data_IF_410741268906
#
_entry.id   IF_410741268906
#
_cell.length_a   1.000
_cell.length_b   1.000
_cell.length_c   1.000
_cell.angle_alpha   90.00
_cell.angle_beta   90.00
_cell.angle_gamma   90.00
#
_symmetry.space_group_name_H-M   'P 1'
#
loop_
_entity.id
_entity.type
_entity.pdbx_description
1 polymer ?
#
# COMPACT_ATOMS: atom_id res chain seq x y z
N UNK A 1 0.57 4.63 -7.28
CA UNK A 1 0.24 6.04 -7.47
C UNK A 1 1.10 7.05 -7.72
N UNK A 2 0.34 8.00 -8.53
CA UNK A 2 1.28 8.99 -9.18
C UNK A 2 1.71 10.10 -8.22
N UNK A 3 2.95 11.08 -8.93
CA UNK A 3 3.36 11.86 -7.47
C UNK A 3 2.19 12.93 -6.59
N UNK A 4 1.14 12.92 -7.49
CA UNK A 4 -0.08 13.60 -7.13
C UNK A 4 -0.80 13.18 -6.09
N UNK A 5 -0.78 12.19 -5.55
CA UNK A 5 -1.40 11.37 -5.00
C UNK A 5 -0.66 11.28 -3.28
N UNK A 6 0.49 12.07 -3.03
CA UNK A 6 0.81 12.44 -2.06
C UNK A 6 0.43 13.81 -1.07
N UNK A 7 0.37 13.68 -0.42
CA UNK A 7 -0.25 15.03 0.59
C UNK A 7 1.36 15.88 0.96
N UNK A 8 2.47 14.82 1.72
CA UNK A 8 3.45 15.23 2.20
C UNK A 8 4.40 14.16 1.59
N UNK A 9 5.79 14.30 1.49
CA UNK A 9 7.02 13.98 1.83
C UNK A 9 8.07 14.81 2.36
N UNK A 10 8.27 14.16 3.60
CA UNK A 10 9.68 15.15 3.78
C UNK A 10 10.79 13.90 4.08
N UNK A 11 11.60 14.04 4.24
CA UNK A 11 13.22 13.60 4.56
C UNK A 11 13.68 12.33 2.86
N UNK A 12 12.99 13.30 1.92
CA UNK A 12 12.85 12.19 0.95
C UNK A 12 12.38 13.05 -0.55
N UNK A 13 12.58 12.12 -1.97
CA UNK A 13 12.09 12.53 -2.75
C UNK A 13 12.57 11.35 -3.75
N UNK A 14 12.09 11.73 -5.06
CA UNK A 14 12.44 10.63 -6.45
C UNK A 14 13.67 10.25 -6.51
N UNK A 15 14.23 9.35 -6.73
CA UNK A 15 15.52 8.60 -7.33
C UNK A 15 15.99 7.44 -6.64
N UNK A 16 17.27 7.35 -7.28
CA UNK A 16 17.99 5.92 -7.30
C UNK A 16 19.11 5.16 -6.27
N UNK A 17 18.63 6.19 -4.84
CA UNK A 17 20.12 5.64 -4.17
C UNK A 17 20.06 4.05 -3.41
N UNK A 18 19.16 3.37 -3.61
CA UNK A 18 19.05 2.27 -3.09
C UNK A 18 19.11 1.42 -4.17
N UNK A 19 19.34 1.89 -5.71
CA UNK A 19 19.34 1.08 -7.07
C UNK A 19 18.14 1.25 -6.62
N UNK A 20 17.66 0.13 -8.27
CA UNK A 20 16.46 -0.32 -8.33
C UNK A 20 15.84 -1.36 -7.75
N UNK A 21 14.93 -1.54 -6.81
CA UNK A 21 14.25 -2.20 -5.70
C UNK A 21 13.71 -4.07 -6.66
N UNK A 22 15.07 -4.51 -7.37
CA UNK A 22 14.36 -5.50 -8.05
C UNK A 22 14.48 -6.76 -7.58
N UNK A 23 13.56 -7.67 -7.66
CA UNK A 23 12.98 -7.94 -8.92
C UNK A 23 11.33 -7.65 -8.75
N UNK A 24 11.39 -6.34 -8.12
CA UNK A 24 9.68 -6.12 -7.83
C UNK A 24 9.49 -4.54 -8.53
N UNK A 25 10.63 -3.93 -8.28
CA UNK A 25 10.15 -2.74 -9.29
C UNK A 25 11.71 -2.10 -9.84
N UNK A 26 11.23 -1.38 -11.16
CA UNK A 26 12.10 -0.84 -11.86
C UNK A 26 12.04 0.88 -12.18
N UNK A 27 13.80 0.83 -12.07
CA UNK A 27 13.31 2.55 -12.53
C UNK A 27 13.82 3.33 -10.84
N UNK A 28 13.41 4.73 -11.46
CA UNK A 28 13.40 5.40 -9.62
C UNK A 28 12.26 5.24 -8.77
N UNK A 29 12.57 5.58 -7.34
CA UNK A 29 11.70 5.40 -6.24
C UNK A 29 11.65 6.24 -5.39
N UNK A 30 10.33 6.37 -4.63
CA UNK A 30 10.79 6.97 -3.35
C UNK A 30 11.71 6.78 -2.56
N UNK A 31 12.49 7.58 -2.60
CA UNK A 31 14.16 7.02 -1.91
C UNK A 31 14.25 8.42 -0.26
N UNK A 32 14.28 8.04 0.42
CA UNK A 32 14.51 8.76 1.80
C UNK A 32 16.00 8.35 2.22
N UNK A 33 16.67 9.46 2.32
CA UNK A 33 18.27 10.27 3.03
C UNK A 33 18.39 11.37 4.23
N UNK A 34 17.29 11.85 3.80
CA UNK A 34 17.39 13.18 4.55
C UNK A 34 17.80 13.25 5.91
N UNK A 35 17.45 14.43 6.90
CA UNK A 35 17.61 14.65 8.17
C UNK A 35 16.44 14.97 9.09
N UNK A 36 16.06 14.68 10.22
CA UNK A 36 14.78 15.00 11.01
C UNK A 36 13.73 14.11 10.52
N UNK A 37 12.58 14.51 9.31
CA UNK A 37 11.36 13.83 9.69
C UNK A 37 11.52 12.72 8.11
N UNK A 38 11.43 11.84 8.56
CA UNK A 38 11.17 10.90 7.27
C UNK A 38 10.01 10.45 6.85
N UNK A 39 9.10 10.60 6.16
CA UNK A 39 7.93 10.36 5.57
C UNK A 39 6.77 10.68 4.09
N UNK A 40 6.19 9.72 3.99
CA UNK A 40 5.21 9.77 3.05
C UNK A 40 4.14 9.39 3.25
N UNK A 41 3.04 10.37 3.08
CA UNK A 41 1.78 10.60 2.98
C UNK A 41 0.75 10.47 2.47
N UNK A 42 0.13 9.96 1.89
CA UNK A 42 -0.92 10.08 0.78
C UNK A 42 -1.69 11.11 1.46
N UNK A 43 -2.46 12.04 -0.09
CA UNK A 43 -3.47 12.45 0.21
C UNK A 43 -5.17 11.62 0.70
N UNK A 44 -5.93 12.36 1.26
CA UNK A 44 -6.85 11.43 1.79
C UNK A 44 -7.76 10.65 0.82
N UNK A 45 -7.66 9.00 1.26
CA UNK A 45 -8.01 8.02 0.35
C UNK A 45 -9.97 7.66 0.61
N UNK A 46 -10.75 7.39 -0.32
CA UNK A 46 -11.87 6.94 0.19
C UNK A 46 -11.02 4.87 -0.42
N UNK A 47 -11.04 4.53 1.54
CA UNK A 47 -11.12 2.87 1.58
C UNK A 47 -12.45 2.63 1.94
N UNK A 48 -13.55 2.89 1.63
CA UNK A 48 -14.65 2.52 2.39
C UNK A 48 -14.53 0.72 1.31
N UNK A 49 -14.21 0.45 0.18
CA UNK A 49 -14.09 -0.41 -0.83
C UNK A 49 -12.84 -1.22 -0.95
N UNK A 50 -11.55 -1.00 0.44
CA UNK A 50 -10.29 -1.34 0.24
C UNK A 50 -10.52 -2.47 0.59
N UNK A 51 -9.79 -3.68 0.21
CA UNK A 51 -9.03 -4.92 0.94
C UNK A 51 -7.79 -4.70 1.37
N UNK A 52 -7.07 -4.63 0.43
CA UNK A 52 -5.47 -4.86 0.83
C UNK A 52 -4.72 -3.17 -0.03
N UNK A 53 -3.88 -2.90 1.06
CA UNK A 53 -2.26 -2.43 0.66
C UNK A 53 -1.40 -2.98 0.10
N UNK A 54 -0.48 -2.78 -1.21
CA UNK A 54 0.30 -2.99 -1.37
C UNK A 54 1.99 -2.50 -1.97
N UNK A 55 2.68 -2.69 -1.77
CA UNK A 55 4.10 -1.58 -1.93
C UNK A 55 5.15 -2.80 -2.07
N UNK A 56 6.65 -2.02 -2.45
CA UNK A 56 7.91 -2.79 -2.54
C UNK A 56 8.93 -1.68 -1.89
N UNK A 57 9.37 -2.32 -0.75
CA UNK A 57 10.18 -1.54 0.19
C UNK A 57 11.18 -2.54 0.21
N UNK A 58 12.33 -1.53 0.84
CA UNK A 58 13.87 -1.86 0.92
C UNK A 58 14.60 -0.72 1.92
N UNK A 59 14.85 -1.25 3.20
CA UNK A 59 15.95 -0.58 3.86
C UNK A 59 17.35 -1.07 4.39
N UNK A 60 18.04 0.02 3.70
CA UNK A 60 19.13 -0.10 3.32
C UNK A 60 19.55 -1.28 2.30
N UNK A 61 20.99 -1.53 2.07
CA UNK A 61 21.48 -2.81 1.54
C UNK A 61 22.44 -3.50 2.25
N UNK A 62 22.52 -4.41 1.45
CA UNK A 62 23.88 -6.24 2.04
C UNK A 62 25.12 -5.29 1.79
N UNK A 63 25.14 -4.42 0.64
CA UNK A 63 26.26 -3.19 0.80
C UNK A 63 26.91 -2.79 1.41
N UNK A 64 26.07 -2.32 1.70
CA UNK A 64 25.93 -0.96 3.17
C UNK A 64 26.77 0.26 2.12
N UNK A 65 26.24 0.45 1.48
CA UNK A 65 27.10 1.91 0.60
C UNK A 65 26.53 3.14 0.98
N UNK A 66 27.31 4.22 0.81
CA UNK A 66 27.34 5.72 1.45
C UNK A 66 25.90 5.94 0.95
N UNK A 67 24.78 5.63 -0.75
CA UNK A 67 23.68 5.62 -0.57
C UNK A 67 22.56 5.23 0.08
N UNK A 68 22.88 3.77 0.55
CA UNK A 68 22.05 2.67 1.09
C UNK A 68 22.56 1.90 1.67
N UNK A 69 22.55 2.72 3.15
CA UNK A 69 23.30 1.73 4.38
C UNK A 69 22.17 1.70 5.47
N UNK A 70 22.30 0.53 6.92
CA UNK A 70 21.29 0.52 7.36
C UNK A 70 21.68 -0.03 9.30
N UNK A 71 23.31 0.13 9.06
CA UNK A 71 24.62 -0.09 9.98
C UNK A 71 23.71 -1.33 11.16
N UNK A 72 23.40 -2.95 9.83
CA UNK A 72 23.07 -3.93 10.36
C UNK A 72 23.82 -4.63 11.33
N UNK A 73 24.98 -4.54 12.09
CA UNK A 73 25.86 -4.94 13.21
C UNK A 73 25.37 -4.23 14.27
N UNK A 74 24.68 -2.67 14.38
CA UNK A 74 24.60 -2.34 16.18
C UNK A 74 23.19 -2.86 16.73
N UNK A 75 23.02 -3.05 17.59
CA UNK A 75 22.33 -3.54 18.31
C UNK A 75 20.49 -2.67 18.57
N UNK A 76 20.60 -1.50 18.19
CA UNK A 76 19.37 -0.88 18.35
C UNK A 76 18.89 -0.63 16.53
N UNK A 77 19.80 -1.26 15.72
CA UNK A 77 19.22 -0.88 14.51
C UNK A 77 17.54 -1.73 14.30
N UNK A 78 17.18 -2.22 15.23
CA UNK A 78 15.30 -2.74 14.98
C UNK A 78 14.60 -1.36 15.66
N UNK A 79 15.63 -0.62 15.85
CA UNK A 79 14.27 1.21 16.25
C UNK A 79 14.49 1.81 14.80
N UNK A 80 15.14 1.57 13.67
CA UNK A 80 15.73 2.14 12.24
C UNK A 80 14.34 1.33 11.66
N UNK A 81 12.84 0.79 11.95
CA UNK A 81 12.20 0.36 11.31
C UNK A 81 11.12 1.18 10.51
N UNK A 82 10.81 0.83 9.53
CA UNK A 82 9.77 1.65 8.56
C UNK A 82 8.49 1.31 9.18
N UNK A 83 7.71 2.51 9.44
CA UNK A 83 6.27 1.97 9.95
C UNK A 83 5.13 2.41 9.07
N UNK A 84 3.85 1.17 8.50
CA UNK A 84 3.14 1.54 8.44
C UNK A 84 2.16 1.52 8.82
N UNK A 85 1.55 3.63 8.45
CA UNK A 85 0.22 3.85 9.21
C UNK A 85 -1.08 3.77 8.47
N UNK A 86 -1.98 4.22 9.49
CA UNK A 86 -3.21 4.88 8.84
C UNK A 86 -3.38 5.61 10.11
N UNK A 87 -4.22 7.14 9.51
CA UNK A 87 -5.46 7.74 10.12
C UNK A 87 -6.62 8.17 9.63
N UNK A 88 -7.57 8.25 10.39
CA UNK A 88 -8.77 8.26 10.30
C UNK A 88 -9.27 9.79 10.75
N UNK A 89 -8.22 10.70 11.28
CA UNK A 89 -9.01 12.38 11.66
C UNK A 89 -7.87 12.95 11.04
N UNK A 90 -7.40 13.11 9.90
CA UNK A 90 -6.61 14.04 9.27
C UNK A 90 -5.11 14.04 9.85
N UNK A 91 -4.80 13.05 10.28
CA UNK A 91 -3.30 13.14 10.63
C UNK A 91 -3.52 13.11 12.02
N UNK A 92 -4.20 14.00 13.54
CA UNK A 92 -3.93 13.97 14.32
C UNK A 92 -3.58 12.79 15.11
N UNK A 93 -3.85 11.85 14.86
CA UNK A 93 -3.44 10.56 15.65
C UNK A 93 -3.11 9.28 14.71
N UNK A 94 -2.09 8.32 14.52
CA UNK A 94 -2.14 7.21 13.31
C UNK A 94 -1.97 6.06 14.38
N UNK A 95 -2.58 5.06 13.78
CA UNK A 95 -2.46 3.70 13.96
C UNK A 95 -1.55 3.00 12.98
N UNK A 96 -0.97 1.60 13.57
CA UNK A 96 0.22 1.18 12.97
C UNK A 96 -0.21 -0.08 12.12
N UNK A 97 -0.30 -0.80 11.27
CA UNK A 97 -0.50 -1.97 10.14
C UNK A 97 0.39 -2.78 10.07
N UNK A 98 1.73 -2.37 9.76
CA UNK A 98 2.67 -3.03 10.10
C UNK A 98 3.99 -2.23 10.85
N UNK A 99 5.03 -2.73 10.82
CA UNK A 99 6.51 -2.46 11.16
C UNK A 99 7.73 -3.19 10.18
N UNK A 100 8.42 -2.67 9.75
CA UNK A 100 9.03 -3.46 8.59
C UNK A 100 10.35 -3.35 9.44
N UNK A 101 11.08 -4.10 9.62
CA UNK A 101 12.45 -4.66 10.56
C UNK A 101 13.11 -4.39 8.94
N UNK A 102 14.56 -3.39 9.04
CA UNK A 102 15.69 -3.62 8.28
C UNK A 102 16.49 -5.17 7.92
N UNK A 103 16.37 -5.63 8.84
CA UNK A 103 16.47 -7.07 8.38
C UNK A 103 15.70 -7.48 7.64
N UNK A 104 14.47 -7.69 7.69
CA UNK A 104 13.85 -8.36 6.50
C UNK A 104 13.24 -7.58 5.41
N UNK A 105 14.13 -6.84 5.21
CA UNK A 105 13.98 -5.42 4.04
C UNK A 105 15.29 -5.26 3.56
N UNK A 106 16.22 -5.87 4.02
CA UNK A 106 17.80 -5.66 3.20
C UNK A 106 17.81 -5.53 1.94
N UNK A 107 16.78 -6.41 1.56
CA UNK A 107 16.44 -6.73 -0.12
C UNK A 107 15.28 -6.44 -0.39
N UNK A 108 15.11 -5.76 -1.40
CA UNK A 108 13.73 -5.42 -2.13
C UNK A 108 12.30 -6.22 -1.47
N UNK A 109 11.34 -5.83 -1.17
CA UNK A 109 10.47 -6.70 -0.72
C UNK A 109 9.11 -6.36 -1.28
N UNK A 110 8.45 -7.27 -2.09
CA UNK A 110 6.81 -6.68 -2.16
C UNK A 110 6.02 -7.30 -1.21
N UNK A 111 5.17 -6.61 -0.54
CA UNK A 111 4.62 -6.67 0.61
C UNK A 111 3.01 -6.26 0.49
N UNK A 112 2.28 -6.89 1.12
CA UNK A 112 0.83 -6.99 0.94
C UNK A 112 -0.46 -7.27 2.65
N UNK A 113 -0.65 -6.22 2.69
CA UNK A 113 -1.28 -5.46 3.77
C UNK A 113 -2.60 -5.78 3.77
N UNK A 114 -3.66 -6.35 4.77
CA UNK A 114 -5.45 -5.95 4.30
C UNK A 114 -5.20 -4.62 5.01
N UNK A 115 -6.34 -3.79 4.85
CA UNK A 115 -7.11 -2.76 5.50
C UNK A 115 -7.71 -3.17 6.67
N UNK A 116 -7.15 -2.59 7.76
CA UNK A 116 -7.98 -2.97 8.89
C UNK A 116 -9.95 -1.97 8.55
N UNK A 117 -10.44 -3.13 9.49
CA UNK A 117 -11.89 -2.37 9.17
C UNK A 117 -12.02 -1.49 9.30
N UNK A 118 -11.73 -0.50 10.35
CA UNK A 118 -11.59 0.83 11.19
C UNK A 118 -11.30 2.13 9.98
N UNK A 119 -10.25 1.39 8.88
CA UNK A 119 -9.78 2.31 7.72
C UNK A 119 -10.67 1.86 6.94
N UNK A 120 -11.74 1.37 6.87
CA UNK A 120 -12.57 1.26 5.57
C UNK A 120 -13.74 2.49 5.18
N UNK A 121 -13.21 3.62 5.49
CA UNK A 121 -14.05 5.19 5.04
C UNK A 121 -13.51 5.47 4.57
N UNK A 122 -14.28 6.68 3.53
CA UNK A 122 -13.72 7.93 3.31
C UNK A 122 -12.87 8.79 4.43
N UNK A 123 -11.78 9.65 3.18
CA UNK A 123 -10.53 10.39 4.41
C UNK A 123 -9.87 10.15 4.66
N UNK A 124 -9.40 8.40 4.58
CA UNK A 124 -8.03 8.31 5.60
C UNK A 124 -7.24 8.21 5.10
N UNK A 125 -5.85 8.80 5.06
CA UNK A 125 -4.49 8.97 5.15
C UNK A 125 -3.76 7.92 5.50
N UNK A 126 -2.62 7.28 4.61
CA UNK A 126 -1.98 6.28 5.00
C UNK A 126 -0.34 7.30 4.92
N UNK A 127 0.36 6.23 5.99
CA UNK A 127 1.96 6.82 6.10
C UNK A 127 2.77 5.75 6.16
N UNK A 128 3.77 6.05 5.55
CA UNK A 128 5.33 5.12 5.64
C UNK A 128 6.24 6.29 6.45
N UNK A 129 6.64 5.84 7.69
CA UNK A 129 7.59 6.23 8.62
C UNK A 129 8.67 5.67 9.07
N UNK A 130 9.66 6.59 9.02
CA UNK A 130 10.76 5.87 9.91
C UNK A 130 11.26 6.57 11.33
N UNK A 131 10.79 6.46 12.63
CA UNK A 131 11.00 7.23 13.47
C UNK A 131 12.37 7.51 13.88
N UNK A 132 13.43 6.61 13.53
CA UNK A 132 14.88 7.00 14.35
C UNK A 132 15.62 6.54 13.17
N UNK A 133 17.06 7.12 12.63
CA UNK A 133 18.06 7.11 12.06
C UNK A 133 18.51 7.85 12.37
N UNK A 134 19.65 7.63 11.97
CA UNK A 134 21.50 8.33 12.21
C UNK A 134 22.10 9.25 11.19
N UNK A 135 20.55 10.83 10.89
CA UNK A 135 20.52 11.99 10.33
C UNK A 135 21.02 11.06 8.87
N UNK A 136 21.40 12.77 7.84
CA UNK A 136 21.23 12.23 6.84
C UNK A 136 22.61 11.60 5.78
N UNK A 137 22.12 10.92 4.87
CA UNK A 137 23.04 9.86 4.49
C UNK A 137 23.47 8.41 5.10
N UNK A 138 22.25 8.20 6.05
CA UNK A 138 22.61 6.77 7.26
C UNK A 138 20.98 6.48 7.32
N UNK A 139 21.13 5.35 7.13
CA UNK A 139 19.29 4.25 7.42
C UNK A 139 18.67 4.43 6.82
N UNK A 140 18.80 4.56 5.08
CA UNK A 140 18.13 4.82 4.15
C UNK A 140 17.16 3.94 3.87
N UNK A 141 16.14 4.39 2.75
CA UNK A 141 14.81 3.31 2.77
C UNK A 141 14.51 4.06 1.34
N UNK A 142 14.00 2.99 0.30
CA UNK A 142 13.00 3.33 -0.48
C UNK A 142 11.66 3.05 -0.54
N UNK A 143 11.34 3.47 -1.28
CA UNK A 143 9.00 2.64 -1.46
C UNK A 143 8.78 2.77 -2.99
N UNK A 144 8.36 1.75 -3.49
CA UNK A 144 7.97 2.22 -4.52
C UNK A 144 6.64 1.09 -5.23
N UNK A 145 5.62 1.46 -5.91
CA UNK A 145 4.43 0.18 -6.42
C UNK A 145 3.76 0.78 -5.81
N UNK A 146 3.44 1.74 -4.58
CA UNK A 146 1.87 1.85 -3.86
C UNK A 146 0.51 2.21 -4.43
N UNK A 147 -0.02 0.43 -4.15
CA UNK A 147 -1.12 -0.03 -4.56
C UNK A 147 -2.40 -0.04 -3.42
N UNK A 148 -3.21 0.64 -3.48
CA UNK A 148 -4.43 0.26 -2.78
C UNK A 148 -5.78 -0.96 -3.64
N UNK A 149 -5.46 -1.98 -3.25
CA UNK A 149 -6.38 -2.83 -4.03
C UNK A 149 -7.89 -2.44 -3.63
N UNK A 150 -8.84 -2.97 -4.26
CA UNK A 150 -10.39 -2.38 -4.07
C UNK A 150 -11.49 -3.45 -3.93
N UNK A 151 -11.93 -4.39 -3.33
CA UNK A 151 -13.05 -5.27 -3.33
C UNK A 151 -13.74 -5.41 -4.58
N UNK A 152 -13.87 -6.49 -5.60
CA UNK A 152 -14.92 -6.33 -6.51
C UNK A 152 -16.46 -6.39 -6.04
N UNK A 153 -16.97 -5.97 -6.90
CA UNK A 153 -18.47 -5.73 -6.30
C UNK A 153 -18.86 -7.18 -6.88
N UNK A 154 -18.80 -8.17 -6.14
CA UNK A 154 -19.47 -9.61 -6.53
C UNK A 154 -20.87 -9.76 -6.99
N UNK A 155 -21.80 -9.01 -7.97
CA UNK A 155 -23.24 -9.17 -8.56
C UNK A 155 -23.72 -10.31 -8.53
N UNK A 156 -22.94 -11.16 -7.45
CA UNK A 156 -24.04 -12.63 -7.51
C UNK A 156 -25.81 -12.42 -7.37
N UNK A 157 -25.99 -11.60 -7.34
CA UNK A 157 -27.68 -11.29 -6.83
C UNK A 157 -28.24 -10.97 -8.21
N UNK A 158 -27.52 -10.38 -9.10
CA UNK A 158 -28.28 -9.70 -10.42
C UNK A 158 -28.19 -10.88 -11.36
N UNK A 159 -27.15 -11.82 -11.20
CA UNK A 159 -27.43 -12.63 -12.27
C UNK A 159 -28.27 -14.14 -11.68
N UNK A 160 -29.15 -14.02 -10.41
CA UNK A 160 -29.94 -15.12 -10.23
C UNK A 160 -31.38 -14.54 -10.82
N UNK A 161 -31.47 -13.29 -10.23
CA UNK A 161 -32.42 -12.40 -10.66
C UNK A 161 -32.86 -12.70 -12.55
N UNK A 162 -31.52 -12.34 -12.95
CA UNK A 162 -31.76 -12.60 -14.71
C UNK A 162 -31.88 -14.45 -15.20
N UNK A 163 -31.57 -14.82 -14.65
CA UNK A 163 -32.03 -16.61 -14.70
C UNK A 163 -32.98 -16.53 -14.83
N UNK A 164 -33.86 -16.61 -13.38
CA UNK A 164 -34.95 -16.66 -12.65
C UNK A 164 -36.30 -16.01 -13.78
N UNK A 165 -35.95 -14.91 -14.13
CA UNK A 165 -36.88 -14.03 -14.97
C UNK A 165 -36.72 -14.64 -16.69
N UNK A 166 -35.86 -15.03 -17.03
CA UNK A 166 -35.66 -15.78 -18.11
C UNK A 166 -36.61 -17.19 -18.77
N UNK A 167 -36.19 -17.73 -17.50
CA UNK A 167 -36.81 -19.29 -17.25
C UNK A 167 -38.48 -18.96 -17.05
N UNK A 168 -39.12 -18.05 -16.28
CA UNK A 168 -40.60 -17.85 -16.39
C UNK A 168 -40.83 -16.32 -17.65
N UNK A 169 -40.07 -16.00 -18.22
CA UNK A 169 -41.01 -15.81 -19.50
C UNK A 169 -40.85 -16.72 -20.48
N UNK A 170 -40.31 -17.77 -21.08
CA UNK A 170 -40.59 -19.06 -21.49
C UNK A 170 -41.63 -19.56 -21.02
N UNK A 171 -41.47 -20.29 -19.80
CA UNK A 171 -42.43 -20.93 -19.62
C UNK A 171 -43.64 -20.49 -19.67
N UNK A 172 -44.20 -19.24 -19.98
CA UNK A 172 -45.44 -18.03 -19.61
C UNK A 172 -45.77 -18.61 -21.34
N UNK A 173 -44.87 -18.39 -22.34
CA UNK A 173 -44.94 -18.39 -23.73
C UNK A 173 -45.24 -19.95 -23.91
N UNK A 174 -44.70 -20.81 -23.56
CA UNK A 174 -45.21 -22.13 -23.86
C UNK A 174 -46.55 -22.55 -23.70
N UNK A 175 -46.66 -21.67 -22.12
CA UNK A 175 -48.19 -22.35 -21.70
C UNK A 175 -49.28 -21.53 -22.60
N UNK A 176 -48.85 -20.06 -22.98
CA UNK A 176 -49.65 -19.43 -23.77
C UNK A 176 -49.73 -20.07 -25.32
N UNK A 177 -48.91 -21.01 -26.29
CA UNK A 177 -49.02 -21.61 -27.27
C UNK A 177 -49.77 -22.93 -27.49
N UNK A 178 -49.85 -23.56 -26.28
CA UNK A 178 -50.52 -25.19 -25.75
C UNK A 178 -52.04 -25.08 -25.81
N UNK A 179 -52.37 -23.05 -25.23
CA UNK A 179 -54.08 -23.11 -25.35
C UNK A 179 -54.84 -22.81 -26.42
N UNK A 180 -53.98 -22.93 -27.27
CA UNK A 180 -54.24 -22.34 -28.73
C UNK A 180 -54.55 -23.30 -30.02
N UNK A 181 -54.24 -24.90 -29.59
CA UNK A 181 -54.50 -26.07 -30.48
C UNK A 181 -55.60 -26.36 -29.89
#
# INVERSE_FOLDING_TARGET
MSPESWQLIQGGGVGSGCGQLSPHAHGDSLYFNGCKMRQAVTKPLDLTRASKIMFVLQIGSLAQTDSCNIALDQPDTVDRAVLLQYSVNNGVSWHVIAQHQPKDFIKAQRVSYNIPLEARVKGVMLRWWQPRHDGAGHDQWALDHVEVVLTRKQNYMMNFARQTGTRHYYSRKRRALQQRA
#
